data_IF_015783596408
#
_entry.id   IF_015783596408
#
_cell.length_a   1.000
_cell.length_b   1.000
_cell.length_c   1.000
_cell.angle_alpha   90.00
_cell.angle_beta   90.00
_cell.angle_gamma   90.00
#
_symmetry.space_group_name_H-M   'P 1'
#
loop_
_entity.id
_entity.type
_entity.pdbx_description
1 polymer ?
#
# COMPACT_ATOMS: atom_id res chain seq x y z
N UNK A 1 0.08 22.89 12.61
CA UNK A 1 0.30 21.21 13.16
C UNK A 1 0.37 21.57 15.15
N UNK A 2 -0.29 20.31 15.44
CA UNK A 2 -0.17 19.81 17.00
C UNK A 2 1.00 19.49 17.44
N UNK A 3 1.21 19.56 18.49
CA UNK A 3 2.55 19.76 19.76
C UNK A 3 3.17 18.28 18.78
N UNK A 4 2.69 17.29 19.45
CA UNK A 4 2.66 15.79 19.31
C UNK A 4 3.08 15.57 17.89
N UNK A 5 2.40 15.84 16.79
CA UNK A 5 2.61 15.58 15.35
C UNK A 5 4.08 16.35 14.90
N UNK A 6 4.42 17.92 15.39
CA UNK A 6 5.71 18.64 15.38
C UNK A 6 6.94 17.34 15.97
N UNK A 7 6.36 16.84 17.53
CA UNK A 7 7.73 16.04 18.00
C UNK A 7 7.84 15.01 17.12
N UNK A 8 7.00 14.23 16.84
CA UNK A 8 7.16 13.15 15.93
C UNK A 8 8.26 13.33 15.15
N UNK A 9 7.55 14.14 13.68
CA UNK A 9 7.84 14.72 12.67
C UNK A 9 9.72 14.74 12.69
N UNK A 10 9.79 15.74 13.89
CA UNK A 10 11.41 15.97 14.06
C UNK A 10 12.46 14.27 14.74
N UNK A 11 11.46 13.45 15.40
CA UNK A 11 12.41 12.16 15.48
C UNK A 11 12.07 11.11 14.44
N UNK A 12 11.35 10.96 13.53
CA UNK A 12 11.44 10.13 12.51
C UNK A 12 12.38 10.02 11.82
N UNK A 13 13.35 10.85 11.38
CA UNK A 13 14.64 11.01 11.01
C UNK A 13 15.48 9.97 11.06
N UNK A 14 15.33 9.94 12.50
CA UNK A 14 16.18 9.07 13.63
C UNK A 14 16.06 7.52 13.35
N UNK A 15 14.74 7.24 12.96
CA UNK A 15 14.18 6.01 13.15
C UNK A 15 14.59 5.45 12.37
N UNK A 16 14.34 3.60 12.44
CA UNK A 16 15.01 2.20 11.19
C UNK A 16 14.44 3.08 9.90
N UNK A 17 14.69 2.48 8.79
CA UNK A 17 14.11 3.12 7.59
C UNK A 17 12.96 2.11 7.36
N UNK A 18 12.80 0.78 7.76
CA UNK A 18 10.93 0.16 7.87
C UNK A 18 10.06 0.81 9.15
N UNK A 19 10.24 1.55 9.89
CA UNK A 19 9.39 2.47 10.91
C UNK A 19 9.59 3.87 9.69
N UNK A 20 9.94 4.33 9.09
CA UNK A 20 10.22 5.60 8.18
C UNK A 20 9.19 5.43 6.90
N UNK A 21 9.29 3.61 6.29
CA UNK A 21 8.51 3.43 5.55
C UNK A 21 6.86 3.30 5.80
N UNK A 22 6.86 2.70 7.08
CA UNK A 22 5.91 2.21 7.61
C UNK A 22 4.55 3.96 7.33
N UNK A 23 5.23 4.68 8.22
CA UNK A 23 5.00 6.23 8.41
C UNK A 23 4.37 6.51 6.70
N UNK A 24 5.58 6.46 5.81
CA UNK A 24 5.47 6.90 4.58
C UNK A 24 4.02 6.49 3.88
N UNK A 25 3.72 4.93 4.31
CA UNK A 25 2.81 4.04 3.49
C UNK A 25 0.97 4.87 4.65
N UNK A 26 1.21 4.84 5.77
CA UNK A 26 0.19 5.95 6.27
C UNK A 26 -0.75 7.11 6.14
N UNK A 27 0.87 7.59 5.55
CA UNK A 27 0.55 9.12 5.40
C UNK A 27 -0.22 9.08 4.02
N UNK A 28 0.30 8.39 3.29
CA UNK A 28 -0.29 8.40 2.00
C UNK A 28 -1.83 8.04 1.63
N UNK A 29 -1.97 6.87 2.41
CA UNK A 29 -3.37 6.39 2.82
C UNK A 29 -4.37 7.94 3.86
N UNK A 30 -3.70 8.47 4.34
CA UNK A 30 -4.46 9.69 4.88
C UNK A 30 -4.73 10.56 3.77
N UNK A 31 -3.84 10.86 3.02
CA UNK A 31 -3.18 11.87 2.10
C UNK A 31 -5.29 11.42 1.05
N UNK A 32 -4.96 9.69 0.42
CA UNK A 32 -6.02 9.65 -0.07
C UNK A 32 -7.41 9.76 -0.08
N UNK A 33 -7.91 9.36 1.38
CA UNK A 33 -8.98 9.63 1.90
C UNK A 33 -9.33 11.53 2.15
N UNK A 34 -8.29 12.18 1.96
CA UNK A 34 -8.82 13.94 1.45
C UNK A 34 -8.40 13.86 0.21
N UNK A 35 -7.71 13.64 -0.56
CA UNK A 35 -7.96 14.35 -1.88
C UNK A 35 -9.24 12.81 -2.75
N UNK A 36 -9.69 11.89 -2.58
CA UNK A 36 -9.95 10.76 -3.20
C UNK A 36 -8.86 10.36 -4.25
N UNK A 37 -7.71 10.51 -4.43
CA UNK A 37 -6.50 9.91 -5.29
C UNK A 37 -5.81 9.25 -4.20
N UNK A 38 -5.46 7.88 -4.22
CA UNK A 38 -4.34 7.26 -3.77
C UNK A 38 -3.17 7.22 -4.73
N UNK A 39 -2.32 8.09 -4.36
CA UNK A 39 -0.82 7.61 -5.17
C UNK A 39 0.10 6.65 -4.99
N UNK A 40 0.42 5.40 -5.79
CA UNK A 40 1.24 4.56 -5.70
C UNK A 40 2.48 5.27 -5.55
N UNK A 41 3.48 4.25 -4.38
CA UNK A 41 4.61 4.38 -4.11
C UNK A 41 5.45 3.56 -5.47
N UNK A 42 6.78 3.89 -5.48
CA UNK A 42 7.60 3.07 -6.62
C UNK A 42 7.71 1.99 -6.42
N UNK A 43 7.48 1.30 -5.27
CA UNK A 43 7.32 -0.22 -5.29
C UNK A 43 6.11 -1.06 -5.50
N UNK A 44 4.94 -0.11 -5.29
CA UNK A 44 3.71 -1.05 -5.91
C UNK A 44 3.55 -0.43 -7.17
N UNK A 45 4.23 0.17 -7.95
CA UNK A 45 4.35 0.20 -9.64
C UNK A 45 5.22 -0.40 -10.13
N UNK A 46 6.28 -1.01 -9.37
CA UNK A 46 7.09 -1.69 -10.29
C UNK A 46 6.53 -3.22 -9.90
N UNK A 47 5.78 -3.84 -8.64
CA UNK A 47 4.91 -4.77 -8.78
C UNK A 47 3.39 -5.14 -9.28
N UNK A 48 2.80 -3.73 -9.57
CA UNK A 48 2.15 -3.85 -10.79
C UNK A 48 2.80 -3.82 -12.04
N UNK A 49 3.70 -2.93 -12.53
CA UNK A 49 4.40 -3.60 -13.75
C UNK A 49 4.83 -4.99 -14.20
N UNK A 50 5.14 -5.50 -12.95
CA UNK A 50 5.33 -6.74 -13.22
C UNK A 50 4.30 -8.10 -13.06
N UNK A 51 3.44 -7.41 -12.00
CA UNK A 51 2.14 -8.47 -12.35
C UNK A 51 1.82 -8.34 -13.56
N UNK A 52 1.73 -7.71 -14.17
CA UNK A 52 1.28 -7.04 -15.72
C UNK A 52 2.16 -7.72 -17.07
N UNK A 53 3.17 -8.17 -16.85
CA UNK A 53 4.14 -8.94 -17.70
C UNK A 53 3.85 -10.66 -17.42
N UNK A 54 2.95 -10.91 -16.51
CA UNK A 54 3.03 -12.33 -16.16
C UNK A 54 1.50 -13.01 -16.36
N UNK A 55 1.56 -13.91 -16.39
CA UNK A 55 -0.08 -14.54 -16.70
C UNK A 55 -0.75 -14.71 -15.62
N UNK A 56 -1.40 -13.58 -16.02
CA UNK A 56 -2.90 -13.82 -14.72
C UNK A 56 -3.71 -14.76 -14.40
N UNK A 57 -4.42 -15.68 -13.68
CA UNK A 57 -5.41 -16.44 -13.88
C UNK A 57 -6.62 -16.07 -14.59
N UNK A 58 -7.16 -16.84 -15.21
CA UNK A 58 -8.35 -16.84 -15.71
C UNK A 58 -9.40 -16.47 -14.85
N UNK A 59 -10.65 -15.90 -15.31
CA UNK A 59 -11.76 -15.62 -14.27
C UNK A 59 -12.11 -17.26 -13.77
N UNK A 60 -12.08 -18.18 -14.70
CA UNK A 60 -12.69 -19.23 -14.29
C UNK A 60 -11.77 -20.41 -13.25
N UNK A 61 -10.73 -20.14 -13.30
CA UNK A 61 -9.19 -20.51 -12.40
C UNK A 61 -9.54 -19.57 -11.17
N UNK A 62 -9.77 -18.61 -11.35
CA UNK A 62 -9.75 -17.75 -9.89
C UNK A 62 -11.63 -18.39 -9.27
N UNK A 63 -12.72 -18.10 -10.61
CA UNK A 63 -14.02 -18.45 -9.44
C UNK A 63 -13.87 -19.84 -8.92
N UNK A 64 -12.55 -21.09 -9.62
CA UNK A 64 -12.41 -22.25 -8.79
C UNK A 64 -11.93 -22.24 -7.59
N UNK A 65 -11.08 -21.70 -7.46
CA UNK A 65 -10.15 -21.19 -6.51
C UNK A 65 -11.19 -21.00 -5.13
N UNK A 66 -11.97 -20.02 -5.58
CA UNK A 66 -12.59 -19.24 -4.36
C UNK A 66 -13.69 -20.16 -3.93
N UNK A 67 -14.51 -20.96 -4.79
CA UNK A 67 -15.40 -21.86 -4.66
C UNK A 67 -14.60 -23.11 -3.46
N UNK A 68 -13.66 -23.44 -4.04
CA UNK A 68 -12.96 -24.44 -3.39
C UNK A 68 -12.49 -24.17 -1.75
N UNK A 69 -12.57 -22.69 -1.51
CA UNK A 69 -12.54 -22.23 -0.39
C UNK A 69 -13.60 -21.92 0.65
N UNK A 70 -14.87 -22.09 -0.30
CA UNK A 70 -15.92 -21.52 0.43
C UNK A 70 -16.35 -20.18 0.65
N UNK A 71 -15.89 -19.36 -0.01
CA UNK A 71 -16.13 -18.04 -0.84
C UNK A 71 -16.60 -17.55 -1.41
N UNK A 72 -17.08 -18.30 -2.44
CA UNK A 72 -17.72 -18.02 -3.31
C UNK A 72 -18.89 -19.15 -3.78
#
# INVERSE_FOLDING_TARGET
MNSAVKDILKNVANWPEEDQQELAELAREIEARRTGVYVLSDAERAAIAEARRGAFASDDEAAAFWKRHGLA
#
